data_IF_379156006662
#
_entry.id   IF_379156006662
#
_cell.length_a   1.000
_cell.length_b   1.000
_cell.length_c   1.000
_cell.angle_alpha   90.00
_cell.angle_beta   90.00
_cell.angle_gamma   90.00
#
_symmetry.space_group_name_H-M   'P 1'
#
loop_
_entity.id
_entity.type
_entity.pdbx_description
1 polymer ?
#
# COMPACT_ATOMS: atom_id res chain seq x y z
N UNK A 1 -10.13 7.37 19.25
CA UNK A 1 -11.28 6.59 18.61
C UNK A 1 -11.30 6.12 17.42
N UNK A 2 -11.45 4.88 17.31
CA UNK A 2 -11.06 4.04 16.33
C UNK A 2 -12.19 4.42 14.98
N UNK A 3 -13.42 5.23 15.41
CA UNK A 3 -13.66 5.89 13.90
C UNK A 3 -13.28 7.27 13.06
N UNK A 4 -12.68 8.02 14.83
CA UNK A 4 -11.63 9.08 14.08
C UNK A 4 -10.51 8.54 13.24
N UNK A 5 -10.04 7.36 13.82
CA UNK A 5 -8.66 6.69 12.90
C UNK A 5 -9.05 6.11 11.42
N UNK A 6 -10.27 5.58 12.07
CA UNK A 6 -10.04 4.83 9.95
C UNK A 6 -10.25 5.25 9.22
N UNK A 7 -10.63 6.96 8.78
CA UNK A 7 -10.57 7.54 7.82
C UNK A 7 -9.27 7.87 7.38
N UNK A 8 -8.01 7.81 8.67
CA UNK A 8 -6.50 7.92 8.16
C UNK A 8 -5.95 6.72 7.55
N UNK A 9 -6.67 5.76 7.47
CA UNK A 9 -5.58 4.60 7.18
C UNK A 9 -5.69 4.30 5.35
N UNK A 10 -4.47 3.96 5.07
CA UNK A 10 -4.44 4.28 3.52
C UNK A 10 -4.36 5.95 3.08
N UNK A 11 -4.34 6.55 4.15
CA UNK A 11 -4.07 8.20 3.47
C UNK A 11 -2.55 8.90 4.87
N UNK A 12 -2.12 10.17 3.88
CA UNK A 12 -1.22 10.48 4.23
C UNK A 12 -0.97 11.07 5.81
N UNK A 13 0.38 11.05 6.30
CA UNK A 13 0.48 11.60 7.84
C UNK A 13 -0.30 12.80 8.09
N UNK A 14 -0.18 14.03 6.72
CA UNK A 14 -0.81 15.50 7.13
C UNK A 14 -2.39 15.34 6.84
N UNK A 15 -3.04 14.60 6.26
CA UNK A 15 -4.32 14.15 6.23
C UNK A 15 -4.85 13.65 7.82
N UNK A 16 -3.98 13.15 8.46
CA UNK A 16 -3.69 12.10 9.69
C UNK A 16 -4.04 13.80 10.45
N UNK A 17 -2.72 14.47 10.79
CA UNK A 17 -2.55 15.38 11.07
C UNK A 17 -3.70 16.72 11.30
N UNK A 18 -4.05 17.00 10.34
CA UNK A 18 -5.60 17.80 10.51
C UNK A 18 -6.66 16.93 11.14
N UNK A 19 -7.27 15.87 11.17
CA UNK A 19 -8.09 15.23 11.41
C UNK A 19 -7.81 14.76 13.37
N UNK A 20 -6.48 14.73 13.84
CA UNK A 20 -6.43 14.80 15.12
C UNK A 20 -6.62 15.83 15.76
N UNK A 21 -6.20 17.69 14.83
CA UNK A 21 -6.75 18.83 15.22
C UNK A 21 -7.96 18.94 15.10
N UNK A 22 -8.47 18.35 14.49
CA UNK A 22 -10.16 18.81 14.17
C UNK A 22 -10.90 17.89 15.17
N UNK A 23 -10.47 16.66 15.46
CA UNK A 23 -11.56 15.87 16.66
C UNK A 23 -11.02 16.60 18.12
N UNK A 24 -9.96 16.28 18.22
CA UNK A 24 -9.17 16.30 19.50
C UNK A 24 -8.57 18.08 20.18
N UNK A 25 -8.44 18.55 18.81
CA UNK A 25 -7.85 19.90 19.53
C UNK A 25 -6.10 19.87 19.44
N UNK A 26 -5.46 18.75 19.36
CA UNK A 26 -4.49 18.36 19.51
C UNK A 26 -3.62 19.04 17.92
N UNK A 27 -2.20 19.27 18.47
CA UNK A 27 -2.06 20.20 17.40
C UNK A 27 -0.32 20.02 17.81
N UNK A 28 -0.05 19.91 16.51
CA UNK A 28 1.81 19.50 16.27
C UNK A 28 2.49 20.65 15.73
N UNK A 29 3.76 21.18 16.31
CA UNK A 29 4.30 22.44 15.79
C UNK A 29 4.99 22.21 14.01
N UNK A 30 4.97 21.36 13.86
CA UNK A 30 5.28 20.75 13.02
C UNK A 30 4.72 19.17 11.98
N UNK A 31 5.28 18.98 10.57
CA UNK A 31 4.64 17.89 10.11
C UNK A 31 5.85 16.87 10.50
N UNK A 32 7.01 17.49 10.76
CA UNK A 32 8.05 16.88 11.00
C UNK A 32 8.10 16.37 12.20
N UNK A 33 7.54 17.33 12.93
CA UNK A 33 7.54 17.04 15.02
C UNK A 33 6.69 15.96 14.92
N UNK A 34 6.11 15.86 14.33
CA UNK A 34 4.83 14.60 14.43
C UNK A 34 5.19 12.90 14.03
N UNK A 35 6.15 13.16 12.62
CA UNK A 35 6.78 12.54 12.00
C UNK A 35 7.45 11.85 12.96
N UNK A 36 8.69 12.89 13.69
CA UNK A 36 9.64 12.23 14.23
C UNK A 36 8.77 11.70 16.00
N UNK A 37 7.92 11.81 16.33
CA UNK A 37 7.34 11.48 17.72
C UNK A 37 6.65 10.13 17.10
N UNK A 38 6.01 10.05 16.04
CA UNK A 38 5.28 8.61 15.62
C UNK A 38 6.41 7.72 15.29
N UNK A 39 7.88 7.95 14.52
CA UNK A 39 8.96 7.18 14.29
C UNK A 39 9.66 6.77 16.04
N UNK A 40 9.56 7.27 16.34
CA UNK A 40 9.80 6.94 18.55
C UNK A 40 9.13 6.00 18.73
N UNK A 41 7.79 6.12 18.89
CA UNK A 41 6.54 5.43 19.19
C UNK A 41 6.59 3.95 18.51
N UNK A 42 6.93 3.98 17.01
CA UNK A 42 7.39 2.91 16.14
C UNK A 42 8.56 2.16 16.58
N UNK A 43 9.61 2.49 16.99
CA UNK A 43 10.98 2.00 17.16
C UNK A 43 10.92 1.31 18.31
N UNK A 44 10.11 2.52 19.90
CA UNK A 44 9.87 1.41 21.02
C UNK A 44 8.84 0.10 21.14
N UNK A 45 7.59 0.53 20.05
CA UNK A 45 7.18 -1.02 19.65
C UNK A 45 8.02 -2.25 19.28
N UNK A 46 8.42 -1.89 18.04
CA UNK A 46 9.87 -2.56 17.02
C UNK A 46 10.47 -3.24 18.52
N UNK A 47 11.30 -2.75 18.94
CA UNK A 47 12.12 -2.68 19.94
C UNK A 47 11.62 -3.77 21.00
N UNK A 48 10.58 -4.07 21.09
CA UNK A 48 9.97 -4.81 22.09
C UNK A 48 9.63 -6.07 21.44
N UNK A 49 8.50 -5.86 20.29
CA UNK A 49 7.76 -6.64 19.76
C UNK A 49 8.09 -7.84 18.46
N UNK A 50 9.32 -7.27 18.09
CA UNK A 50 9.79 -7.07 16.48
C UNK A 50 9.35 -6.49 15.35
N UNK A 51 9.96 -6.64 14.54
CA UNK A 51 9.09 -6.04 13.37
C UNK A 51 7.77 -6.60 12.78
N UNK A 52 6.86 -6.19 12.26
CA UNK A 52 5.71 -7.17 12.05
C UNK A 52 5.72 -7.23 10.54
N UNK A 53 6.15 -8.47 9.90
CA UNK A 53 5.69 -9.13 8.99
C UNK A 53 4.11 -9.75 8.48
N UNK A 54 4.06 -9.78 7.58
CA UNK A 54 2.72 -10.27 6.52
C UNK A 54 3.68 -12.13 6.66
N UNK A 55 3.32 -12.91 7.13
CA UNK A 55 3.76 -14.12 6.65
C UNK A 55 3.52 -14.71 4.96
N UNK A 56 4.70 -15.06 4.48
CA UNK A 56 4.19 -15.31 2.99
C UNK A 56 4.37 -13.99 1.92
N UNK A 57 4.86 -12.61 2.67
CA UNK A 57 4.68 -11.72 1.40
C UNK A 57 5.64 -12.06 0.32
N UNK A 58 6.84 -12.41 0.93
CA UNK A 58 8.23 -12.55 0.53
C UNK A 58 8.16 -13.31 -0.78
N UNK A 59 7.15 -15.07 -0.18
CA UNK A 59 6.85 -15.77 -1.52
C UNK A 59 6.24 -15.04 -2.75
N UNK A 60 5.01 -14.32 -2.10
CA UNK A 60 4.45 -13.86 -3.37
C UNK A 60 5.50 -12.70 -4.20
N UNK A 61 5.93 -12.11 -3.83
CA UNK A 61 6.72 -11.06 -4.54
C UNK A 61 8.10 -12.18 -5.47
N UNK A 62 8.47 -12.65 -5.04
CA UNK A 62 9.47 -14.14 -5.73
C UNK A 62 8.52 -14.26 -6.43
N UNK A 63 7.16 -14.67 -6.80
CA UNK A 63 6.82 -15.99 -7.67
C UNK A 63 6.50 -14.70 -9.17
N UNK A 64 5.90 -13.47 -8.32
CA UNK A 64 5.73 -12.41 -9.25
C UNK A 64 7.05 -12.18 -9.63
N UNK A 65 7.71 -11.74 -9.67
CA UNK A 65 9.44 -11.62 -10.39
C UNK A 65 9.62 -12.54 -11.17
N UNK A 66 9.78 -14.15 -10.60
CA UNK A 66 9.82 -15.21 -11.44
C UNK A 66 9.27 -14.93 -12.79
N UNK A 67 7.54 -14.61 -12.75
CA UNK A 67 6.90 -14.21 -13.56
C UNK A 67 6.95 -13.66 -14.42
N UNK A 68 7.78 -12.44 -14.31
CA UNK A 68 9.05 -11.45 -15.20
C UNK A 68 7.96 -10.02 -15.05
N UNK A 69 6.53 -10.10 -13.71
CA UNK A 69 6.35 -8.76 -13.59
C UNK A 69 7.53 -7.80 -12.73
N UNK A 70 7.01 -6.23 -13.40
CA UNK A 70 7.48 -5.38 -12.85
C UNK A 70 6.85 -4.69 -11.30
N UNK A 71 7.78 -4.82 -10.63
CA UNK A 71 6.75 -4.21 -9.09
C UNK A 71 6.91 -3.04 -8.93
N UNK A 72 5.99 -2.40 -8.19
CA UNK A 72 6.28 -0.96 -7.23
C UNK A 72 5.13 -0.68 -5.89
N UNK A 73 6.03 -0.38 -5.06
CA UNK A 73 5.40 0.53 -3.77
C UNK A 73 5.14 1.56 -4.39
N UNK A 74 3.42 1.34 -3.86
CA UNK A 74 2.84 2.99 -3.86
C UNK A 74 2.06 3.44 -2.59
N UNK A 75 2.97 4.22 -2.04
CA UNK A 75 2.19 3.88 -0.27
C UNK A 75 1.62 5.53 0.02
N UNK A 76 1.19 5.48 1.42
CA UNK A 76 0.82 7.00 1.95
C UNK A 76 1.86 7.35 2.90
N UNK A 77 3.33 6.12 3.10
CA UNK A 77 4.07 6.81 4.02
C UNK A 77 5.25 7.54 3.58
N UNK A 78 5.74 8.27 4.25
CA UNK A 78 6.82 9.44 3.97
C UNK A 78 7.92 8.16 3.23
N UNK A 79 8.36 8.72 2.37
CA UNK A 79 9.25 7.87 1.42
C UNK A 79 10.49 7.29 2.15
N UNK A 80 11.21 7.41 3.34
CA UNK A 80 12.38 7.42 4.33
C UNK A 80 11.75 6.22 5.13
N UNK A 81 10.77 6.09 5.69
CA UNK A 81 9.70 4.81 6.03
C UNK A 81 9.52 3.87 5.54
N UNK A 82 9.03 4.10 4.07
CA UNK A 82 9.26 2.80 3.47
C UNK A 82 10.41 2.27 3.41
N UNK A 83 11.33 2.76 2.78
CA UNK A 83 12.89 2.50 2.37
C UNK A 83 13.11 1.86 3.79
N UNK A 84 12.83 2.14 4.50
CA UNK A 84 13.58 1.48 6.01
C UNK A 84 12.44 0.27 5.82
N UNK A 85 11.13 0.20 6.07
CA UNK A 85 10.81 -0.82 6.31
C UNK A 85 11.07 -2.12 5.32
N UNK A 86 11.13 -1.88 3.83
CA UNK A 86 11.87 -2.51 2.48
C UNK A 86 13.06 -3.39 3.04
N UNK A 87 13.68 -2.15 3.31
CA UNK A 87 15.37 -2.95 3.82
C UNK A 87 15.22 -3.86 4.90
N UNK A 88 14.41 -3.48 6.41
CA UNK A 88 14.64 -4.33 7.02
C UNK A 88 14.18 -5.61 7.00
N UNK A 89 12.67 -5.90 6.02
CA UNK A 89 12.45 -6.75 5.77
C UNK A 89 13.11 -6.99 4.28
N UNK A 90 14.02 -7.19 4.12
CA UNK A 90 14.76 -7.39 2.64
C UNK A 90 13.94 -7.63 1.68
N UNK A 91 12.71 -6.59 1.36
CA UNK A 91 11.83 -6.83 0.49
C UNK A 91 12.18 -6.21 -1.10
N UNK A 92 13.31 -4.76 -0.81
CA UNK A 92 13.35 -4.26 -1.16
C UNK A 92 13.96 -4.29 -2.89
N UNK A 93 14.66 -5.46 -2.93
CA UNK A 93 15.22 -6.17 -4.09
C UNK A 93 13.91 -6.65 -5.36
N UNK A 94 12.93 -6.75 -4.63
CA UNK A 94 12.07 -6.91 -5.67
C UNK A 94 11.57 -6.21 -6.07
N UNK A 95 11.13 -4.67 -5.60
CA UNK A 95 10.43 -3.80 -6.04
C UNK A 95 11.57 -3.04 -7.33
N UNK A 96 10.99 -2.18 -8.44
CA UNK A 96 11.56 -1.71 -9.21
C UNK A 96 11.48 -0.31 -9.02
N UNK A 97 10.80 0.41 -8.29
CA UNK A 97 10.07 1.72 -8.09
C UNK A 97 9.32 1.71 -6.64
N UNK A 98 9.97 2.71 -5.99
CA UNK A 98 9.12 2.36 -4.77
C UNK A 98 8.52 4.17 -4.74
N UNK A 99 7.47 4.69 -4.78
CA UNK A 99 6.45 5.49 -4.87
C UNK A 99 6.50 6.15 -2.97
N UNK A 100 5.82 7.43 -3.11
CA UNK A 100 4.89 8.27 -1.85
C UNK A 100 4.07 8.82 -1.88
N UNK A 101 2.99 8.76 -1.61
CA UNK A 101 2.25 10.23 -1.52
C UNK A 101 2.64 11.55 -1.20
N UNK A 102 3.97 11.48 -0.67
CA UNK A 102 4.35 12.61 -0.52
C UNK A 102 4.57 13.61 -1.93
N UNK A 103 5.18 12.68 -2.72
CA UNK A 103 5.68 13.03 -3.99
C UNK A 103 4.56 13.40 -4.86
N UNK A 104 3.60 13.72 -4.89
CA UNK A 104 2.46 13.84 -5.81
C UNK A 104 1.62 14.62 -5.31
N UNK A 105 1.33 15.39 -6.25
CA UNK A 105 0.15 16.76 -5.63
C UNK A 105 -1.18 16.12 -4.43
N UNK A 106 -1.91 14.88 -5.48
CA UNK A 106 -3.53 14.67 -4.88
C UNK A 106 -2.86 13.34 -4.23
N UNK A 107 -2.81 12.72 -2.74
CA UNK A 107 -2.63 11.30 -2.86
C UNK A 107 -3.69 10.71 -2.35
N UNK A 108 -3.67 9.18 -2.14
CA UNK A 108 -4.62 8.44 -1.71
C UNK A 108 -5.72 9.29 -0.97
N UNK A 109 -7.25 9.10 -1.53
CA UNK A 109 -7.70 8.30 -2.07
C UNK A 109 -8.11 8.69 -3.95
N UNK A 110 -7.22 9.92 -4.28
CA UNK A 110 -7.04 10.35 -5.74
C UNK A 110 -6.14 9.46 -6.32
N UNK A 111 -6.06 9.13 -7.54
CA UNK A 111 -5.09 8.25 -8.23
C UNK A 111 -3.60 8.55 -8.57
N UNK A 112 -3.59 9.65 -8.30
CA UNK A 112 -1.87 10.20 -8.57
C UNK A 112 -0.82 8.92 -7.92
N UNK A 113 -0.96 8.49 -6.74
CA UNK A 113 0.37 7.77 -6.28
C UNK A 113 0.16 6.30 -7.10
N UNK A 114 -0.72 6.00 -7.80
CA UNK A 114 -0.45 5.17 -8.49
C UNK A 114 -0.38 5.31 -9.94
N UNK A 115 -0.95 6.00 -10.60
CA UNK A 115 0.08 6.80 -11.66
C UNK A 115 0.89 7.35 -12.13
N UNK A 116 1.61 7.69 -10.81
CA UNK A 116 2.94 8.29 -10.56
C UNK A 116 3.88 6.81 -10.55
N UNK A 117 3.46 5.74 -9.77
CA UNK A 117 4.09 4.48 -9.71
C UNK A 117 4.23 3.68 -11.17
N UNK A 118 3.16 4.00 -11.83
CA UNK A 118 3.05 3.19 -13.40
C UNK A 118 3.99 4.05 -14.32
N UNK A 119 3.60 5.35 -14.41
CA UNK A 119 4.74 6.29 -15.16
C UNK A 119 6.54 6.17 -14.63
N UNK A 120 6.51 5.76 -13.54
CA UNK A 120 7.84 5.64 -13.12
C UNK A 120 8.60 4.09 -13.58
N UNK A 121 7.56 3.02 -13.30
CA UNK A 121 7.58 2.15 -13.87
C UNK A 121 7.59 1.51 -15.63
N UNK A 122 6.99 3.03 -16.02
CA UNK A 122 7.27 2.61 -17.56
C UNK A 122 6.38 1.91 -18.25
N UNK A 123 4.92 1.20 -17.67
CA UNK A 123 4.21 0.69 -17.80
C UNK A 123 2.90 1.68 -18.29
N UNK A 124 2.07 1.34 -19.18
CA UNK A 124 0.41 1.48 -19.46
C UNK A 124 -0.49 1.08 -18.09
N UNK A 125 -1.14 2.16 -17.94
CA UNK A 125 -2.23 1.75 -16.81
C UNK A 125 -3.15 0.50 -16.80
N UNK A 126 -3.34 0.50 -18.00
CA UNK A 126 -4.56 -0.66 -18.58
C UNK A 126 -3.90 -1.96 -18.17
N UNK A 127 -2.09 -1.87 -18.75
CA UNK A 127 -1.01 -2.89 -18.03
C UNK A 127 -0.92 -3.44 -16.42
N UNK A 128 -1.51 -2.21 -15.70
CA UNK A 128 -1.25 -2.40 -14.20
C UNK A 128 -2.77 -3.16 -13.45
N UNK A 129 -1.86 -3.63 -12.41
CA UNK A 129 -2.85 -4.12 -10.82
C UNK A 129 -2.51 -3.54 -9.98
N UNK A 130 -2.97 -3.60 -9.31
CA UNK A 130 -2.62 -2.84 -7.75
C UNK A 130 -3.25 -4.33 -6.41
N UNK A 131 -2.65 -4.11 -5.31
CA UNK A 131 -2.76 -4.99 -5.00
C UNK A 131 -3.14 -4.11 -3.23
N UNK A 132 -4.06 -3.73 -2.70
CA UNK A 132 -4.07 -3.14 -1.44
C UNK A 132 -5.10 -3.09 -0.44
N UNK A 133 -4.93 -3.16 0.65
CA UNK A 133 -5.71 -3.16 1.64
C UNK A 133 -6.43 -2.10 2.30
N UNK A 134 -6.42 -0.82 2.19
CA UNK A 134 -7.39 0.16 2.41
C UNK A 134 -8.80 0.62 1.65
N UNK A 135 -9.70 0.87 2.35
CA UNK A 135 -10.63 1.78 1.61
C UNK A 135 -10.32 2.99 0.84
N UNK A 136 -9.51 3.81 1.34
CA UNK A 136 -8.08 4.95 0.17
C UNK A 136 -7.58 4.60 -0.46
N UNK A 137 -6.98 3.15 -0.50
CA UNK A 137 -6.24 2.68 -1.76
C UNK A 137 -7.14 2.07 -2.63
N UNK A 138 -8.13 1.08 -2.36
CA UNK A 138 -9.44 0.31 -3.32
C UNK A 138 -9.69 2.08 -4.34
N UNK A 139 -10.44 3.00 -3.13
CA UNK A 139 -11.07 4.36 -4.25
C UNK A 139 -9.72 4.72 -5.37
N UNK A 140 -8.68 4.87 -4.62
CA UNK A 140 -7.39 5.08 -5.47
C UNK A 140 -7.53 4.40 -7.09
N UNK A 141 -7.39 3.59 -6.54
CA UNK A 141 -7.22 2.04 -7.82
C UNK A 141 -8.30 2.36 -8.82
N UNK A 142 -9.66 2.29 -8.29
CA UNK A 142 -10.69 2.56 -9.35
C UNK A 142 -10.75 3.72 -9.75
N UNK A 143 -9.95 4.74 -9.26
CA UNK A 143 -10.34 6.48 -9.72
C UNK A 143 -8.91 6.17 -11.12
N UNK A 144 -7.79 5.41 -10.70
CA UNK A 144 -6.80 5.18 -11.84
C UNK A 144 -6.94 4.12 -13.02
N UNK A 145 -8.46 3.37 -13.25
CA UNK A 145 -8.90 2.47 -13.89
C UNK A 145 -8.26 1.15 -13.35
N UNK A 146 -7.43 0.95 -12.56
CA UNK A 146 -6.62 -0.27 -12.49
C UNK A 146 -7.51 -1.03 -11.60
N UNK A 147 -7.62 -2.07 -12.00
CA UNK A 147 -7.96 -3.39 -11.29
C UNK A 147 -7.16 -3.49 -9.89
N UNK A 148 -8.29 -3.85 -8.98
CA UNK A 148 -7.70 -3.87 -7.05
C UNK A 148 -7.91 -5.39 -7.26
N UNK A 149 -6.86 -5.61 -6.74
CA UNK A 149 -6.79 -7.58 -5.61
C UNK A 149 -7.12 -6.41 -3.74
N UNK A 150 -7.99 -7.13 -3.50
CA UNK A 150 -8.16 -7.08 -2.03
C UNK A 150 -7.43 -7.84 -1.15
N UNK A 151 -6.53 -7.38 -0.57
CA UNK A 151 -5.85 -8.45 0.57
C UNK A 151 -6.53 -7.43 1.88
N UNK A 152 -7.37 -8.36 2.47
CA UNK A 152 -8.10 -8.22 3.92
C UNK A 152 -6.70 -8.40 5.15
N UNK A 153 -6.29 -6.89 5.92
CA UNK A 153 -5.47 -6.86 6.57
C UNK A 153 -6.39 -6.74 8.01
N UNK A 154 -6.35 -7.67 8.83
CA UNK A 154 -7.08 -7.51 9.99
C UNK A 154 -6.53 -6.49 10.93
N UNK A 155 -5.20 -6.09 10.71
CA UNK A 155 -4.61 -4.65 11.63
C UNK A 155 -5.13 -3.62 10.59
N UNK A 156 -5.77 -3.83 9.75
CA UNK A 156 -6.07 -2.04 8.96
C UNK A 156 -7.49 -2.04 9.14
N UNK A 157 -8.24 -2.88 9.91
CA UNK A 157 -9.42 -2.64 10.43
C UNK A 157 -10.80 -3.15 9.39
N UNK A 158 -11.68 -2.17 9.63
CA UNK A 158 -12.90 -2.56 8.73
C UNK A 158 -12.81 -1.52 7.49
N UNK A 159 -12.05 -2.34 6.46
CA UNK A 159 -11.55 -1.90 5.41
C UNK A 159 -13.23 -2.19 4.43
N UNK A 160 -12.80 -1.85 3.48
CA UNK A 160 -13.69 -1.91 2.44
C UNK A 160 -13.37 -1.90 1.03
N UNK A 161 -13.44 -2.71 -0.15
CA UNK A 161 -12.77 -2.57 -1.48
C UNK A 161 -14.05 -2.96 -2.17
N UNK A 162 -15.35 -2.47 -2.50
CA UNK A 162 -16.38 -3.03 -3.20
C UNK A 162 -16.22 -3.75 -4.67
N UNK A 163 -15.28 -3.02 -5.19
CA UNK A 163 -15.06 -3.28 -6.42
C UNK A 163 -13.33 -4.11 -6.60
N UNK A 164 -13.27 -4.31 -5.88
CA UNK A 164 -11.80 -6.04 -6.19
C UNK A 164 -12.38 -6.80 -6.91
N UNK A 165 -11.43 -7.24 -8.02
CA UNK A 165 -11.38 -8.43 -8.44
C UNK A 165 -11.34 -9.82 -8.22
N UNK A 166 -10.59 -9.47 -7.23
CA UNK A 166 -10.19 -10.78 -6.18
C UNK A 166 -9.68 -10.30 -5.14
N UNK A 167 -10.14 -11.47 -3.64
CA UNK A 167 -10.36 -11.05 -2.16
C UNK A 167 -9.78 -12.11 -1.39
N UNK A 168 -8.40 -11.71 -1.13
CA UNK A 168 -7.81 -12.40 -0.38
C UNK A 168 -7.38 -12.08 1.44
N UNK A 169 -7.52 -12.79 2.09
CA UNK A 169 -7.08 -12.61 3.54
C UNK A 169 -5.64 -13.48 3.72
N UNK A 170 -4.88 -13.98 3.26
CA UNK A 170 -3.37 -14.28 3.89
C UNK A 170 -2.54 -14.45 2.35
N UNK A 171 -1.40 -14.55 2.25
CA UNK A 171 -0.15 -15.08 1.40
C UNK A 171 -0.33 -16.22 1.06
N UNK A 172 -1.00 -17.37 1.57
CA UNK A 172 -1.03 -18.69 1.30
C UNK A 172 -0.97 -18.99 0.02
N UNK A 173 -0.13 -20.49 0.06
CA UNK A 173 0.14 -21.26 -1.07
C UNK A 173 -0.95 -20.94 -2.19
N UNK A 174 -2.52 -20.84 -1.63
CA UNK A 174 -3.55 -21.36 -2.44
C UNK A 174 -4.02 -20.14 -3.12
N UNK A 175 -3.93 -19.26 -2.43
CA UNK A 175 -3.67 -17.17 -2.63
C UNK A 175 -2.78 -16.59 -3.76
N UNK A 176 -2.02 -17.07 -3.28
CA UNK A 176 -0.35 -16.98 -4.34
C UNK A 176 -0.88 -17.79 -5.86
N UNK A 177 -1.12 -18.73 -5.72
CA UNK A 177 -1.75 -19.66 -7.14
C UNK A 177 -3.42 -18.93 -7.65
N UNK A 178 -4.21 -18.54 -6.66
CA UNK A 178 -5.04 -17.82 -7.12
C UNK A 178 -4.80 -16.62 -7.88
N UNK A 179 -4.13 -15.92 -7.37
CA UNK A 179 -3.35 -14.21 -7.74
C UNK A 179 -2.88 -14.76 -9.24
N UNK A 180 -1.73 -15.66 -8.99
CA UNK A 180 -1.16 -16.01 -10.35
C UNK A 180 -1.69 -16.59 -11.93
N UNK A 181 -3.09 -17.44 -11.35
CA UNK A 181 -4.00 -17.65 -12.45
C UNK A 181 -4.72 -16.18 -12.71
N UNK A 182 -5.14 -15.34 -12.33
CA UNK A 182 -5.86 -14.39 -12.45
C UNK A 182 -5.12 -13.54 -13.32
N UNK A 183 -3.77 -13.12 -12.89
CA UNK A 183 -2.75 -12.42 -13.61
C UNK A 183 -2.68 -13.11 -15.32
N UNK A 184 -2.68 -14.42 -15.19
CA UNK A 184 -2.07 -14.98 -16.66
C UNK A 184 -3.45 -14.81 -17.71
N UNK A 185 -4.40 -15.20 -16.88
CA UNK A 185 -5.57 -14.94 -17.36
C UNK A 185 -5.97 -13.92 -17.85
N UNK A 186 -6.25 -12.78 -17.43
CA UNK A 186 -5.73 -11.44 -17.79
C UNK A 186 -4.38 -11.14 -19.38
N UNK A 187 -3.97 -11.56 -19.06
CA UNK A 187 -2.14 -11.25 -20.40
C UNK A 187 -3.46 -12.15 -21.51
N UNK A 188 -3.67 -13.28 -21.90
CA UNK A 188 -4.00 -13.63 -22.87
C UNK A 188 -5.69 -13.08 -23.28
N UNK A 189 -6.32 -11.94 -22.42
CA UNK A 189 -7.24 -11.03 -23.53
C UNK A 189 -6.64 -10.06 -23.77
N UNK A 190 -5.47 -9.65 -23.54
CA UNK A 190 -5.15 -8.70 -23.94
C UNK A 190 -4.17 -8.73 -25.29
N UNK A 191 -3.81 -9.96 -25.83
CA UNK A 191 -3.18 -10.39 -26.84
C UNK A 191 -4.38 -10.96 -27.89
N UNK A 192 -5.41 -10.51 -28.05
CA UNK A 192 -6.55 -10.86 -28.72
C UNK A 192 -7.10 -9.56 -29.21
#
# INVERSE_FOLDING_TARGET
DYEVYKPCIGSTRLHFMNLIKENYGITFESLEVMNQIMKEKKDEIIARDGFPEMPGVGQMLCCLKDAGYRLAVASSSPKPVITETLETLDLMKYFDVVTSGDEVKNPKPAPDTFLFAAKQLGVPVDECIVIEDSTNGGKAAKAAKMPCIWMHNPDSGDQEIPDAVLEITAWTQENIEKIMKFLHFDQEKVLK
#
